data_IF_064975435630
#
_entry.id   IF_064975435630
#
_cell.length_a   1.000
_cell.length_b   1.000
_cell.length_c   1.000
_cell.angle_alpha   90.00
_cell.angle_beta   90.00
_cell.angle_gamma   90.00
#
_symmetry.space_group_name_H-M   'P 1'
#
loop_
_entity.id
_entity.type
_entity.pdbx_description
1 polymer ?
#
# COMPACT_ATOMS: atom_id res chain seq x y z
N UNK A 1 -65.04 5.73 11.53
CA UNK A 1 -64.44 4.57 11.68
C UNK A 1 -63.07 4.95 12.24
N UNK A 2 -62.26 5.10 12.96
CA UNK A 2 -61.53 5.82 13.37
C UNK A 2 -60.39 4.57 13.74
N UNK A 3 -59.39 4.01 12.45
CA UNK A 3 -58.44 3.14 13.24
C UNK A 3 -57.19 3.44 13.83
N UNK A 4 -56.77 3.42 14.31
CA UNK A 4 -55.17 3.39 14.95
C UNK A 4 -54.32 2.71 14.63
N UNK A 5 -53.22 3.58 14.34
CA UNK A 5 -51.89 3.08 13.66
C UNK A 5 -50.92 3.39 14.82
N UNK A 6 -50.42 2.15 14.90
CA UNK A 6 -49.34 1.38 16.07
C UNK A 6 -48.05 2.11 15.24
N UNK A 7 -47.07 2.24 16.21
CA UNK A 7 -46.21 2.64 16.22
C UNK A 7 -44.93 1.55 16.42
N UNK A 8 -44.85 0.63 14.80
CA UNK A 8 -43.79 -0.34 14.88
C UNK A 8 -42.87 0.06 14.39
N UNK A 9 -41.92 1.32 14.31
CA UNK A 9 -40.35 1.92 14.11
C UNK A 9 -39.28 2.05 14.72
N UNK A 10 -39.60 1.31 15.92
CA UNK A 10 -38.63 1.19 17.21
C UNK A 10 -38.09 0.23 17.31
N UNK A 11 -38.50 -0.82 17.10
CA UNK A 11 -38.08 -2.55 16.92
C UNK A 11 -36.55 -2.78 16.81
N UNK A 12 -36.25 -2.00 14.94
CA UNK A 12 -35.05 -2.66 14.54
C UNK A 12 -33.82 -2.29 15.45
N UNK A 13 -33.97 -0.64 15.70
CA UNK A 13 -32.87 -0.05 16.91
C UNK A 13 -32.53 -0.83 18.18
N UNK A 14 -33.76 -0.86 19.15
CA UNK A 14 -33.74 -1.72 20.30
C UNK A 14 -33.21 -3.40 20.14
N UNK A 15 -32.46 -3.94 19.12
CA UNK A 15 -32.27 -5.06 19.05
C UNK A 15 -30.66 -5.39 18.95
N UNK A 16 -30.27 -4.72 18.33
CA UNK A 16 -28.76 -4.47 18.59
C UNK A 16 -28.21 -4.28 19.60
N UNK A 17 -28.80 -3.56 20.35
CA UNK A 17 -28.35 -3.17 21.99
C UNK A 17 -28.03 -4.24 23.01
N UNK A 18 -28.64 -5.50 22.77
CA UNK A 18 -29.17 -6.66 24.12
C UNK A 18 -27.84 -8.00 23.58
N UNK A 19 -27.14 -7.54 22.79
CA UNK A 19 -26.01 -8.82 22.57
C UNK A 19 -24.46 -8.51 23.22
N UNK A 20 -24.23 -8.96 24.23
CA UNK A 20 -23.55 -9.51 25.09
C UNK A 20 -22.54 -7.56 26.44
N UNK A 21 -22.83 -8.94 27.63
CA UNK A 21 -22.28 -7.92 28.56
C UNK A 21 -20.83 -8.06 28.74
N UNK A 22 -20.22 -6.70 29.04
CA UNK A 22 -18.95 -6.62 29.79
C UNK A 22 -18.71 -6.37 30.81
N UNK A 23 -17.75 -7.05 31.63
CA UNK A 23 -17.55 -6.98 33.11
C UNK A 23 -16.33 -5.28 33.27
N UNK A 24 -16.58 -5.01 34.13
CA UNK A 24 -16.43 -3.79 34.64
C UNK A 24 -14.88 -3.47 34.92
N UNK A 25 -14.09 -2.32 34.23
CA UNK A 25 -13.00 -1.82 34.42
C UNK A 25 -12.67 -1.76 35.95
N UNK A 26 -11.47 -2.00 37.02
CA UNK A 26 -11.33 -1.27 38.28
C UNK A 26 -10.54 -0.03 37.92
N UNK A 27 -10.82 0.96 38.40
CA UNK A 27 -10.07 2.36 38.80
C UNK A 27 -9.16 1.70 39.66
N UNK A 28 -7.73 2.23 39.68
CA UNK A 28 -6.80 2.01 40.97
C UNK A 28 -6.27 3.78 40.60
N UNK A 29 -5.91 4.82 42.02
CA UNK A 29 -5.60 5.69 42.27
C UNK A 29 -4.07 6.35 42.40
N UNK A 30 -4.20 7.61 42.35
CA UNK A 30 -2.93 8.39 42.48
C UNK A 30 -1.76 8.24 44.01
N UNK A 31 -0.81 8.47 43.51
CA UNK A 31 0.45 9.10 44.20
C UNK A 31 0.75 8.18 45.86
N UNK A 32 2.01 9.05 46.35
CA UNK A 32 3.19 9.97 46.12
C UNK A 32 4.42 9.96 45.83
N UNK A 33 5.09 10.60 45.70
CA UNK A 33 6.60 11.12 45.84
C UNK A 33 7.64 10.50 47.39
N UNK A 34 8.67 10.69 47.19
CA UNK A 34 9.70 10.84 48.26
C UNK A 34 11.17 11.06 47.66
N UNK A 35 11.59 11.94 47.84
CA UNK A 35 12.58 12.47 47.58
C UNK A 35 13.88 12.42 48.48
N UNK A 36 15.14 11.99 48.30
CA UNK A 36 16.06 12.40 49.25
C UNK A 36 17.64 13.01 48.93
N UNK A 37 18.34 13.65 49.76
CA UNK A 37 19.51 14.44 49.32
C UNK A 37 20.59 13.94 49.56
N UNK A 38 21.60 14.17 49.29
CA UNK A 38 23.03 14.57 49.81
C UNK A 38 23.81 14.66 48.75
N UNK A 39 24.51 15.96 47.99
CA UNK A 39 25.80 16.84 48.71
C UNK A 39 26.68 16.16 48.92
N UNK A 40 28.16 16.34 48.41
CA UNK A 40 28.99 17.80 48.39
C UNK A 40 30.20 17.64 47.75
N UNK A 41 30.56 18.27 46.71
CA UNK A 41 31.59 19.81 46.59
C UNK A 41 32.69 19.22 47.09
N UNK A 42 34.00 19.46 45.92
CA UNK A 42 35.14 20.24 46.00
C UNK A 42 35.70 20.52 44.53
N UNK A 43 36.00 21.51 44.22
CA UNK A 43 36.43 22.69 43.26
C UNK A 43 38.30 21.65 43.53
N UNK A 44 39.12 22.13 42.62
CA UNK A 44 40.13 22.95 42.03
C UNK A 44 40.50 22.86 40.40
N UNK A 45 41.08 23.90 40.11
CA UNK A 45 41.65 24.53 38.42
C UNK A 45 43.52 24.24 38.62
N UNK A 46 44.41 24.58 37.87
CA UNK A 46 44.68 24.04 36.82
C UNK A 46 45.97 23.62 36.72
N UNK A 47 46.54 23.01 36.00
CA UNK A 47 48.01 22.34 35.18
C UNK A 47 48.30 22.02 33.98
N UNK A 48 48.83 23.06 33.34
CA UNK A 48 49.66 22.74 31.98
C UNK A 48 50.46 21.81 32.63
N UNK A 49 50.77 20.92 31.43
CA UNK A 49 52.51 20.51 30.93
C UNK A 49 51.99 20.17 29.64
N UNK A 50 53.04 20.27 28.36
CA UNK A 50 52.74 20.17 27.11
C UNK A 50 53.62 18.97 26.66
N UNK A 51 52.73 18.23 25.61
CA UNK A 51 53.66 17.63 24.69
C UNK A 51 54.00 15.99 24.94
N UNK A 52 53.05 15.50 23.93
CA UNK A 52 53.57 14.40 23.24
C UNK A 52 52.61 13.62 22.02
N UNK A 53 53.09 13.95 20.64
CA UNK A 53 52.09 13.87 19.54
C UNK A 53 51.67 12.21 19.50
N UNK A 54 50.72 11.94 19.62
CA UNK A 54 50.12 10.28 18.90
C UNK A 54 49.21 10.39 17.69
N UNK A 55 50.02 10.35 16.61
CA UNK A 55 49.10 10.11 15.28
C UNK A 55 47.46 9.04 16.01
N UNK A 56 46.70 9.27 15.86
CA UNK A 56 45.68 8.37 16.24
C UNK A 56 44.96 8.58 14.17
N UNK A 57 44.44 7.76 13.33
CA UNK A 57 43.72 8.31 12.63
C UNK A 57 42.16 8.07 13.21
N UNK A 58 41.82 9.56 12.70
CA UNK A 58 40.51 9.94 13.21
C UNK A 58 39.58 9.31 12.01
N UNK A 59 38.65 8.32 12.67
CA UNK A 59 37.42 8.15 11.74
C UNK A 59 36.59 9.09 12.48
N UNK A 60 35.55 10.08 10.98
CA UNK A 60 34.70 11.03 11.17
C UNK A 60 33.38 9.90 11.31
N UNK A 61 33.14 9.28 12.60
CA UNK A 61 31.83 9.34 12.76
C UNK A 61 30.94 10.24 13.28
N UNK A 62 30.45 11.11 11.93
CA UNK A 62 29.51 12.01 12.01
C UNK A 62 28.66 11.63 10.87
N UNK A 63 27.65 10.56 11.21
CA UNK A 63 26.48 10.75 9.83
C UNK A 63 25.53 11.53 10.71
N UNK A 64 25.69 13.01 9.95
CA UNK A 64 25.08 14.01 9.78
C UNK A 64 24.10 14.16 9.05
N UNK A 65 22.71 12.98 8.64
CA UNK A 65 22.03 13.20 7.91
C UNK A 65 21.43 15.40 7.11
N UNK A 66 22.40 15.58 6.60
CA UNK A 66 22.25 16.97 5.99
C UNK A 66 21.42 17.09 4.88
N UNK A 67 19.91 17.14 5.50
CA UNK A 67 19.16 17.51 4.12
C UNK A 67 19.30 18.80 3.44
N UNK A 68 19.83 18.77 2.07
CA UNK A 68 20.21 19.88 1.63
C UNK A 68 18.88 21.01 1.69
N UNK A 69 18.62 22.23 1.78
CA UNK A 69 17.75 23.10 1.57
C UNK A 69 16.62 22.93 0.18
N UNK A 70 15.46 22.61 0.63
CA UNK A 70 14.49 22.28 -0.30
C UNK A 70 15.17 23.84 -1.46
N UNK A 71 15.22 24.19 -2.15
CA UNK A 71 15.77 25.08 -3.49
C UNK A 71 14.08 25.50 -3.73
N UNK A 72 13.71 26.79 -3.84
CA UNK A 72 13.13 27.06 -4.75
C UNK A 72 12.65 27.13 -5.79
N UNK A 73 11.56 26.68 -6.26
CA UNK A 73 11.35 26.19 -7.72
C UNK A 73 12.14 27.09 -8.64
N UNK A 74 12.93 26.69 -9.34
CA UNK A 74 13.44 26.97 -10.95
C UNK A 74 12.45 27.25 -11.64
N UNK A 75 11.65 29.00 -11.60
CA UNK A 75 10.67 29.74 -12.22
C UNK A 75 11.47 29.18 -14.08
N UNK A 76 11.15 28.05 -14.51
CA UNK A 76 11.76 27.91 -15.92
C UNK A 76 10.09 28.13 -16.29
N UNK A 77 10.03 29.35 -16.98
CA UNK A 77 8.53 29.79 -17.89
C UNK A 77 8.24 28.67 -19.35
N UNK A 78 7.58 28.01 -18.86
CA UNK A 78 6.84 27.58 -19.65
C UNK A 78 6.77 25.93 -19.85
N UNK A 79 6.25 24.61 -19.31
CA UNK A 79 5.89 23.49 -20.34
C UNK A 79 5.07 22.57 -19.39
N UNK A 80 3.70 22.24 -19.88
CA UNK A 80 3.52 21.05 -19.15
C UNK A 80 3.20 20.67 -17.80
N UNK A 81 1.90 20.46 -17.25
CA UNK A 81 1.44 19.84 -15.82
C UNK A 81 2.40 18.67 -15.26
N UNK A 82 3.22 17.98 -16.74
CA UNK A 82 4.09 17.06 -15.96
C UNK A 82 5.79 17.15 -15.20
N UNK A 83 5.96 17.90 -16.14
CA UNK A 83 7.30 18.74 -15.69
C UNK A 83 7.25 19.27 -14.51
N UNK A 84 5.83 20.52 -14.10
CA UNK A 84 5.84 20.78 -12.93
C UNK A 84 5.11 19.70 -12.00
N UNK A 85 5.26 18.64 -12.37
CA UNK A 85 4.87 17.29 -11.06
C UNK A 85 6.91 16.82 -11.12
N UNK A 86 7.20 16.38 -12.26
CA UNK A 86 8.48 16.24 -11.73
C UNK A 86 9.68 17.67 -11.48
N UNK A 87 9.15 18.42 -11.25
CA UNK A 87 10.15 19.23 -9.87
C UNK A 87 9.46 19.58 -8.99
N UNK A 88 8.89 18.54 -8.86
CA UNK A 88 7.77 18.69 -7.22
C UNK A 88 8.69 18.31 -6.20
N UNK A 89 8.21 18.93 -4.75
CA UNK A 89 9.68 18.80 -4.14
C UNK A 89 9.31 17.31 -3.28
N UNK A 90 8.27 16.45 -3.41
CA UNK A 90 8.19 14.51 -2.89
C UNK A 90 8.99 14.57 -4.08
N UNK A 91 9.54 14.92 -5.46
CA UNK A 91 10.35 13.89 -6.64
C UNK A 91 11.88 14.09 -5.95
N UNK A 92 12.32 15.88 -5.71
CA UNK A 92 13.19 15.79 -5.27
C UNK A 92 13.67 14.90 -3.67
N UNK A 93 12.73 14.81 -2.35
CA UNK A 93 12.71 14.60 -1.74
C UNK A 93 13.45 12.80 -1.91
N UNK A 94 12.55 12.18 -2.83
CA UNK A 94 12.78 11.05 -3.40
C UNK A 94 14.35 10.68 -3.63
N UNK A 95 14.79 11.82 -4.87
CA UNK A 95 15.87 11.79 -5.49
C UNK A 95 17.24 11.62 -4.45
N UNK A 96 17.03 12.36 -3.59
CA UNK A 96 17.75 12.46 -2.23
C UNK A 96 18.06 11.31 -1.41
N UNK A 97 17.13 10.38 -1.40
CA UNK A 97 17.09 9.52 -0.69
C UNK A 97 17.18 8.10 -1.55
N UNK A 98 17.28 8.77 -2.88
CA UNK A 98 18.47 7.56 -3.70
C UNK A 98 19.52 7.36 -3.74
N UNK A 99 20.20 8.90 -4.07
CA UNK A 99 21.34 9.39 -3.59
C UNK A 99 21.76 9.07 -2.55
N UNK A 100 21.34 8.97 -1.47
CA UNK A 100 21.47 8.99 0.26
C UNK A 100 21.91 7.26 -0.30
N UNK A 101 21.01 6.60 -0.24
CA UNK A 101 21.17 4.86 0.07
C UNK A 101 22.60 4.22 -0.96
N UNK A 102 22.55 5.25 -1.86
CA UNK A 102 23.63 4.46 -2.94
C UNK A 102 25.10 4.87 -2.10
N UNK A 103 25.42 6.11 -1.50
CA UNK A 103 26.67 6.68 -1.56
C UNK A 103 27.05 6.09 0.42
N UNK A 104 25.45 6.04 1.07
CA UNK A 104 25.95 4.80 2.40
C UNK A 104 26.14 3.43 2.11
N UNK A 105 25.56 2.68 1.21
CA UNK A 105 25.73 1.36 0.94
C UNK A 105 27.36 0.86 0.13
N UNK A 106 27.41 2.20 -0.72
CA UNK A 106 28.70 2.24 -1.91
C UNK A 106 28.08 0.79 -2.93
N UNK A 107 26.88 0.67 -2.90
CA UNK A 107 26.64 -0.29 -3.98
C UNK A 107 26.10 0.16 -5.63
N UNK A 108 26.54 -0.46 -6.77
CA UNK A 108 26.25 -0.32 -7.83
C UNK A 108 25.14 0.49 -7.94
N UNK A 109 24.97 1.52 -8.95
CA UNK A 109 23.05 2.01 -9.00
C UNK A 109 21.93 0.61 -9.36
N UNK A 110 21.96 0.16 -10.02
CA UNK A 110 21.46 -1.17 -10.09
C UNK A 110 21.02 -1.36 -8.99
N UNK A 111 21.62 -2.03 -8.10
CA UNK A 111 21.63 -2.52 -6.96
C UNK A 111 20.78 -1.71 -5.69
N UNK A 112 21.25 -0.39 -6.16
CA UNK A 112 20.53 0.72 -4.94
C UNK A 112 19.43 0.86 -5.42
N UNK A 113 18.88 0.94 -6.69
CA UNK A 113 17.61 0.93 -7.11
C UNK A 113 16.71 -0.20 -6.36
N UNK A 114 17.42 -1.54 -6.62
CA UNK A 114 16.63 -2.48 -6.34
C UNK A 114 16.35 -2.79 -4.60
N UNK A 115 17.48 -2.25 -3.66
CA UNK A 115 17.40 -2.43 -2.70
C UNK A 115 16.61 -1.09 -2.24
N UNK A 116 16.48 0.16 -2.24
CA UNK A 116 15.40 1.20 -2.33
C UNK A 116 14.20 0.87 -2.73
N UNK A 117 13.83 0.30 -3.15
CA UNK A 117 12.60 -0.32 -3.96
C UNK A 117 12.00 -1.30 -3.04
N UNK A 118 12.30 -2.43 -2.41
CA UNK A 118 12.65 -3.43 -1.48
C UNK A 118 12.50 -2.81 -0.05
N UNK A 119 12.87 -1.76 -0.09
CA UNK A 119 13.13 -1.73 1.48
C UNK A 119 11.55 -0.60 1.59
N UNK A 120 11.20 0.38 0.69
CA UNK A 120 10.15 1.03 0.67
C UNK A 120 8.75 0.06 1.01
N UNK A 121 8.84 -0.58 -0.49
CA UNK A 121 7.83 -1.68 -0.37
C UNK A 121 7.60 -2.08 1.15
N UNK A 122 8.72 -2.83 1.58
CA UNK A 122 8.64 -3.99 2.75
C UNK A 122 8.84 -3.23 3.95
N UNK A 123 8.48 -2.08 3.79
CA UNK A 123 8.30 -1.13 5.28
C UNK A 123 7.27 -0.16 5.01
N UNK A 124 6.45 0.04 3.96
CA UNK A 124 5.70 1.37 3.57
C UNK A 124 4.33 -0.15 3.28
N UNK A 125 4.21 -0.45 2.15
CA UNK A 125 3.42 -1.17 1.70
C UNK A 125 2.95 -2.53 2.04
N UNK A 126 3.70 -3.49 3.02
CA UNK A 126 3.60 -4.29 3.34
C UNK A 126 2.66 -4.38 4.44
N UNK A 127 3.00 -3.87 5.67
CA UNK A 127 2.07 -3.57 6.65
C UNK A 127 0.94 -2.93 6.30
N UNK A 128 0.51 -1.98 4.98
CA UNK A 128 -0.60 -1.42 4.56
C UNK A 128 -1.45 -2.27 3.88
N UNK A 129 -0.57 -3.19 3.53
CA UNK A 129 -1.16 -4.52 2.32
C UNK A 129 -2.01 -5.65 3.59
N UNK A 130 -1.10 -6.25 4.54
CA UNK A 130 -1.49 -6.57 6.24
C UNK A 130 -2.89 -6.15 6.41
N UNK A 131 -2.58 -4.82 6.65
CA UNK A 131 -4.44 -3.98 6.88
C UNK A 131 -5.08 -4.36 6.30
N UNK A 132 -4.77 -4.01 4.52
CA UNK A 132 -6.01 -4.07 3.65
C UNK A 132 -6.33 -5.62 3.85
N UNK A 133 -5.96 -6.57 4.18
CA UNK A 133 -6.51 -8.22 3.76
C UNK A 133 -7.30 -8.02 5.24
N UNK A 134 -6.86 -7.53 6.46
CA UNK A 134 -7.85 -7.53 7.46
C UNK A 134 -9.17 -7.27 7.11
N UNK A 135 -8.99 -5.78 6.45
CA UNK A 135 -10.38 -5.34 6.53
C UNK A 135 -11.29 -5.88 5.20
N UNK A 136 -10.33 -6.26 4.28
CA UNK A 136 -10.84 -7.35 3.36
C UNK A 136 -11.62 -8.70 3.64
N UNK A 137 -11.35 -9.42 4.59
CA UNK A 137 -11.16 -10.09 5.46
C UNK A 137 -12.73 -10.08 6.36
N UNK A 138 -12.57 -9.03 6.93
CA UNK A 138 -13.68 -9.10 7.24
C UNK A 138 -14.81 -8.36 6.77
N UNK A 139 -15.14 -7.67 5.47
CA UNK A 139 -15.80 -7.47 4.88
C UNK A 139 -16.58 -8.49 4.12
N UNK A 140 -15.81 -9.81 3.57
CA UNK A 140 -15.86 -11.00 3.27
C UNK A 140 -16.76 -12.06 4.13
N UNK A 141 -16.32 -11.78 5.54
CA UNK A 141 -17.28 -12.59 6.70
C UNK A 141 -18.62 -11.92 6.64
N UNK A 142 -18.58 -10.58 6.76
CA UNK A 142 -19.94 -9.81 6.79
C UNK A 142 -21.16 -9.80 5.69
N UNK A 143 -20.48 -10.31 4.28
CA UNK A 143 -21.55 -10.69 3.31
C UNK A 143 -22.29 -11.66 3.45
N UNK A 144 -22.49 -13.00 4.61
CA UNK A 144 -23.69 -13.50 4.78
C UNK A 144 -24.58 -13.03 5.63
N UNK A 145 -23.87 -12.11 6.90
CA UNK A 145 -25.13 -11.56 7.26
C UNK A 145 -25.71 -10.64 6.67
N UNK A 146 -25.19 -9.94 5.59
CA UNK A 146 -25.75 -8.90 4.55
C UNK A 146 -26.79 -9.37 3.71
N UNK A 147 -26.32 -10.49 3.42
CA UNK A 147 -27.35 -11.68 2.49
C UNK A 147 -28.56 -12.05 3.31
N UNK A 148 -28.70 -12.24 4.32
CA UNK A 148 -29.39 -12.52 5.54
C UNK A 148 -30.27 -11.48 5.74
N UNK A 149 -29.76 -10.52 6.09
CA UNK A 149 -30.70 -9.24 6.35
C UNK A 149 -31.09 -8.81 4.82
N UNK A 150 -30.59 -9.07 3.77
CA UNK A 150 -31.31 -8.33 2.65
C UNK A 150 -32.34 -9.58 2.00
N UNK A 151 -32.56 -10.78 2.79
CA UNK A 151 -33.77 -11.74 2.68
C UNK A 151 -34.78 -11.40 2.81
N UNK A 152 -34.57 -10.66 4.28
CA UNK A 152 -35.57 -10.21 5.53
C UNK A 152 -35.98 -8.82 5.01
N UNK A 153 -35.24 -7.99 4.70
CA UNK A 153 -35.99 -6.94 4.36
C UNK A 153 -36.83 -6.74 2.98
N UNK A 154 -35.86 -7.95 1.88
CA UNK A 154 -36.95 -8.26 1.24
C UNK A 154 -38.49 -8.63 1.31
N UNK A 155 -38.45 -9.45 2.12
CA UNK A 155 -39.89 -9.80 2.53
C UNK A 155 -40.69 -8.71 3.34
N UNK A 156 -39.62 -7.59 4.16
CA UNK A 156 -41.17 -6.90 4.56
C UNK A 156 -41.51 -5.57 3.56
N UNK A 157 -40.30 -5.46 3.01
CA UNK A 157 -40.70 -4.61 2.05
C UNK A 157 -41.91 -5.26 1.44
N UNK A 158 -41.96 -6.13 0.64
CA UNK A 158 -42.93 -6.81 -0.12
C UNK A 158 -44.34 -6.70 0.85
N UNK A 159 -44.15 -7.04 1.57
CA UNK A 159 -45.33 -7.15 2.93
C UNK A 159 -45.95 -5.74 3.08
N UNK A 160 -45.24 -4.47 3.04
CA UNK A 160 -45.44 -3.20 3.14
C UNK A 160 -46.26 -2.76 1.84
N UNK A 161 -45.36 -3.22 1.27
CA UNK A 161 -46.04 -2.93 -0.70
C UNK A 161 -47.43 -3.46 -1.01
N UNK A 162 -47.72 -5.09 -0.76
CA UNK A 162 -49.06 -4.88 -0.25
C UNK A 162 -50.21 -4.00 0.06
N UNK A 163 -49.72 -3.54 1.01
CA UNK A 163 -50.64 -2.75 2.35
C UNK A 163 -50.49 -1.17 1.87
N UNK A 164 -49.69 -0.74 1.46
CA UNK A 164 -49.57 0.15 0.77
C UNK A 164 -50.11 1.35 -0.64
N UNK A 165 -50.23 -0.37 -1.13
CA UNK A 165 -50.45 -0.10 -3.26
C UNK A 165 -49.23 0.40 -3.76
N UNK A 166 -47.65 -0.25 -2.62
CA UNK A 166 -46.31 0.72 -3.35
C UNK A 166 -46.34 0.43 -4.89
N UNK A 167 -45.66 1.30 -6.04
CA UNK A 167 -45.33 0.82 -7.64
C UNK A 167 -43.78 -0.05 -7.20
N UNK A 168 -43.95 -0.62 -8.26
CA UNK A 168 -42.56 -1.84 -7.93
C UNK A 168 -41.02 -0.74 -7.96
N UNK A 169 -40.71 0.40 -8.36
CA UNK A 169 -40.00 1.45 -8.83
C UNK A 169 -39.94 1.60 -7.55
N UNK A 170 -41.01 2.48 -6.64
CA UNK A 170 -40.77 2.63 -5.52
C UNK A 170 -40.17 1.45 -3.92
N UNK A 171 -40.81 0.05 -4.14
CA UNK A 171 -40.27 -0.58 -3.78
C UNK A 171 -38.40 -0.95 -3.72
N UNK A 172 -38.04 -0.94 -4.58
CA UNK A 172 -36.87 -1.43 -5.55
C UNK A 172 -36.10 0.19 -4.61
N UNK A 173 -36.55 1.65 -4.56
CA UNK A 173 -35.80 2.23 -4.00
C UNK A 173 -35.92 2.31 -2.71
N UNK A 174 -36.91 1.90 -2.28
CA UNK A 174 -36.80 1.48 -0.18
C UNK A 174 -35.99 0.29 -0.13
N UNK A 175 -36.15 -0.42 -1.03
CA UNK A 175 -34.73 -2.02 -0.65
C UNK A 175 -33.44 -1.28 -0.79
N UNK A 176 -33.13 -0.48 -1.73
CA UNK A 176 -31.64 -0.17 -1.57
C UNK A 176 -31.37 0.73 -0.76
N UNK A 177 -32.33 1.91 -0.52
CA UNK A 177 -32.31 2.60 0.95
C UNK A 177 -32.06 2.54 1.85
N UNK A 178 -32.98 0.97 2.46
CA UNK A 178 -32.62 0.44 3.76
C UNK A 178 -31.17 -0.46 3.67
N UNK A 179 -31.18 -1.21 2.73
CA UNK A 179 -30.38 -2.10 2.49
C UNK A 179 -28.76 -1.06 2.42
N UNK A 180 -28.55 0.07 2.03
CA UNK A 180 -27.37 0.45 2.37
C UNK A 180 -27.30 1.36 3.33
N UNK A 181 -28.02 1.50 4.38
CA UNK A 181 -28.11 2.29 6.05
C UNK A 181 -27.76 1.35 6.35
N UNK A 182 -28.09 -0.49 6.41
CA UNK A 182 -27.66 -1.43 6.95
C UNK A 182 -26.59 -1.87 7.37
N UNK A 183 -26.54 -1.74 5.86
CA UNK A 183 -24.88 -2.21 5.39
C UNK A 183 -23.75 -1.55 5.84
N UNK A 184 -24.22 0.28 6.32
CA UNK A 184 -23.36 0.81 6.14
C UNK A 184 -22.95 1.06 7.42
N UNK A 185 -24.44 1.09 8.56
CA UNK A 185 -24.25 0.70 10.22
C UNK A 185 -22.94 -0.57 10.37
N UNK A 186 -23.49 -1.57 9.61
CA UNK A 186 -22.74 -2.86 9.86
C UNK A 186 -21.25 -2.83 9.51
N UNK A 187 -21.10 -2.05 8.72
CA UNK A 187 -19.17 -1.46 8.56
C UNK A 187 -18.91 -0.49 9.47
N UNK A 188 -19.78 0.49 10.46
CA UNK A 188 -19.54 1.30 11.70
C UNK A 188 -19.27 0.39 12.71
N UNK A 189 -20.25 -0.78 12.98
CA UNK A 189 -20.01 -1.69 14.25
C UNK A 189 -18.85 -2.57 14.02
N UNK A 190 -18.06 -3.28 13.06
CA UNK A 190 -17.42 -4.05 12.48
C UNK A 190 -16.17 -3.51 12.55
N UNK A 191 -16.02 -1.73 12.03
CA UNK A 191 -14.87 -0.72 12.20
C UNK A 191 -14.27 -1.54 10.94
N UNK A 192 -15.02 -2.05 9.68
CA UNK A 192 -14.22 -2.77 8.63
C UNK A 192 -15.25 -1.78 7.01
N UNK A 193 -14.64 -0.44 7.47
CA UNK A 193 -15.35 0.21 6.08
C UNK A 193 -14.03 0.09 4.85
N UNK A 194 -14.78 0.09 3.53
CA UNK A 194 -14.80 -0.56 2.65
C UNK A 194 -12.81 0.53 1.94
N UNK A 195 -13.50 1.69 2.40
CA UNK A 195 -11.89 2.64 2.19
C UNK A 195 -11.08 2.88 3.10
N UNK A 196 -11.51 1.85 3.74
CA UNK A 196 -9.78 2.05 4.41
C UNK A 196 -8.87 1.00 3.90
N UNK A 197 -9.60 -0.03 3.27
CA UNK A 197 -9.13 -1.14 2.29
C UNK A 197 -8.50 -0.55 1.25
N UNK A 198 -9.03 0.67 0.34
CA UNK A 198 -8.21 1.15 -0.52
C UNK A 198 -6.83 2.63 -0.33
N UNK A 199 -6.38 2.56 1.04
CA UNK A 199 -5.64 3.23 1.50
C UNK A 199 -4.22 2.86 1.18
N UNK A 200 -4.00 1.58 0.93
CA UNK A 200 -2.42 1.19 -0.28
C UNK A 200 -2.68 1.60 -1.19
N UNK A 201 -3.86 1.68 -2.23
CA UNK A 201 -3.59 2.29 -3.86
C UNK A 201 -3.16 3.33 -3.77
N UNK A 202 -3.98 4.57 -2.17
CA UNK A 202 -3.56 5.81 -2.23
C UNK A 202 -2.41 6.65 -1.95
N UNK A 203 -1.76 5.20 -0.74
CA UNK A 203 -0.21 5.83 -0.74
C UNK A 203 0.71 4.88 -1.77
N UNK A 204 0.38 3.93 -2.28
CA UNK A 204 1.10 3.05 -2.91
C UNK A 204 1.34 3.78 -4.77
N UNK A 205 0.48 4.56 -4.99
CA UNK A 205 0.10 4.94 -6.31
C UNK A 205 0.75 7.05 -6.28
N UNK A 206 0.94 7.58 -5.47
CA UNK A 206 1.73 8.77 -5.43
C UNK A 206 3.26 8.00 -5.61
N UNK A 207 3.71 7.31 -4.49
CA UNK A 207 5.12 6.93 -4.25
C UNK A 207 5.83 6.15 -5.51
N UNK A 208 4.87 5.36 -6.04
CA UNK A 208 5.13 5.11 -7.45
C UNK A 208 5.93 5.61 -8.68
N UNK A 209 4.85 7.08 -8.40
CA UNK A 209 5.36 8.47 -9.49
C UNK A 209 6.47 9.01 -8.81
N UNK A 210 6.35 9.32 -7.78
CA UNK A 210 7.57 9.99 -7.41
C UNK A 210 8.40 9.37 -7.36
N UNK A 211 8.64 8.05 -7.51
CA UNK A 211 9.99 7.08 -7.57
C UNK A 211 10.20 7.24 -9.04
N UNK A 212 9.27 7.38 -9.62
CA UNK A 212 9.44 7.36 -11.28
C UNK A 212 10.63 8.67 -11.85
N UNK A 213 9.53 9.26 -11.56
CA UNK A 213 9.82 10.95 -11.82
C UNK A 213 11.40 11.01 -11.37
N UNK A 214 11.60 10.88 -10.05
CA UNK A 214 13.33 11.00 -9.64
C UNK A 214 13.92 10.18 -10.43
N UNK A 215 13.70 8.73 -10.65
CA UNK A 215 14.40 8.46 -11.63
C UNK A 215 14.83 9.23 -13.43
N UNK A 216 13.80 9.42 -13.49
CA UNK A 216 13.66 9.79 -14.89
C UNK A 216 14.65 11.23 -14.76
N UNK A 217 14.83 11.68 -13.86
CA UNK A 217 15.27 13.10 -13.76
C UNK A 217 16.73 12.74 -13.94
N UNK A 218 17.34 11.83 -12.65
CA UNK A 218 18.52 11.34 -12.81
C UNK A 218 19.09 10.78 -13.85
N UNK A 219 18.52 10.51 -14.69
CA UNK A 219 18.55 9.87 -15.80
C UNK A 219 19.06 10.81 -17.18
N UNK A 220 17.72 11.81 -16.75
CA UNK A 220 18.07 12.42 -17.66
C UNK A 220 19.08 13.66 -17.92
N UNK A 221 19.63 14.11 -16.41
CA UNK A 221 21.00 14.97 -15.95
C UNK A 221 20.04 16.62 -16.04
N UNK A 222 18.67 16.20 -15.40
CA UNK A 222 17.77 17.75 -15.41
C UNK A 222 18.50 19.24 -14.55
N UNK A 223 19.63 18.41 -13.81
CA UNK A 223 20.27 19.48 -13.16
C UNK A 223 21.39 19.33 -13.08
N UNK A 224 22.12 20.43 -12.94
CA UNK A 224 23.54 20.63 -13.25
C UNK A 224 24.79 19.63 -12.02
N UNK A 225 23.81 19.17 -10.73
CA UNK A 225 24.73 18.55 -9.84
C UNK A 225 23.79 17.06 -10.24
N UNK A 226 23.03 16.47 -11.34
CA UNK A 226 22.26 15.52 -11.82
C UNK A 226 23.45 15.26 -13.19
N UNK A 227 24.42 16.08 -13.39
CA UNK A 227 24.97 15.52 -14.76
C UNK A 227 26.09 14.59 -14.18
N UNK A 228 26.84 14.92 -12.94
CA UNK A 228 27.85 14.20 -12.33
C UNK A 228 27.03 12.73 -12.52
N UNK A 229 25.78 13.06 -11.44
CA UNK A 229 25.08 11.70 -11.52
C UNK A 229 24.80 10.45 -12.46
N UNK A 230 24.09 11.39 -13.66
CA UNK A 230 24.00 10.70 -14.54
C UNK A 230 24.90 9.96 -15.58
N UNK A 231 25.64 10.57 -15.54
CA UNK A 231 27.44 9.74 -15.64
C UNK A 231 27.70 8.20 -14.64
N UNK A 232 27.29 8.52 -13.64
CA UNK A 232 27.40 7.54 -12.69
C UNK A 232 26.39 5.99 -12.61
N UNK A 233 25.52 6.67 -13.27
CA UNK A 233 24.04 5.97 -13.36
C UNK A 233 24.17 5.57 -15.03
N UNK A 234 24.96 5.84 -15.87
CA UNK A 234 25.57 5.43 -17.26
C UNK A 234 26.61 4.24 -17.17
N UNK A 235 27.20 4.15 -16.00
CA UNK A 235 28.16 2.85 -15.64
C UNK A 235 28.02 1.69 -14.80
N UNK A 236 26.68 2.64 -14.30
CA UNK A 236 26.46 1.57 -12.58
C UNK A 236 25.54 0.65 -13.14
N UNK A 237 25.21 0.44 -14.09
CA UNK A 237 24.21 -1.03 -15.00
C UNK A 237 24.97 -2.28 -14.76
N UNK A 238 24.33 -3.36 -15.33
CA UNK A 238 24.88 -4.72 -14.97
C UNK A 238 24.60 -5.43 -16.17
N UNK A 239 24.60 -6.62 -16.46
CA UNK A 239 24.35 -7.93 -17.28
C UNK A 239 24.32 -7.42 -18.69
N UNK A 240 22.86 -7.33 -19.56
CA UNK A 240 22.79 -6.65 -20.61
C UNK A 240 22.07 -5.19 -20.21
N UNK A 241 22.16 -4.52 -19.67
CA UNK A 241 21.76 -2.84 -19.13
C UNK A 241 22.66 -2.65 -18.26
N UNK A 242 24.12 -2.33 -19.20
CA UNK A 242 25.42 -1.38 -18.60
C UNK A 242 24.95 -0.32 -18.66
N UNK A 243 24.05 0.64 -19.15
CA UNK A 243 23.47 1.91 -19.42
C UNK A 243 22.54 1.88 -18.69
N UNK A 244 21.97 2.51 -17.33
CA UNK A 244 21.06 2.48 -16.77
C UNK A 244 19.60 4.02 -17.48
N UNK A 245 20.44 4.52 -18.19
CA UNK A 245 20.53 6.15 -18.92
C UNK A 245 19.14 5.93 -19.80
N UNK A 246 19.69 4.86 -20.38
CA UNK A 246 19.48 4.03 -22.36
C UNK A 246 17.63 3.36 -22.16
N UNK A 247 17.31 3.23 -23.06
CA UNK A 247 16.10 2.51 -22.49
C UNK A 247 16.51 1.17 -23.23
N UNK A 248 15.94 0.03 -22.84
CA UNK A 248 16.60 -1.50 -22.63
C UNK A 248 16.15 -2.12 -24.28
N UNK A 249 17.47 -1.88 -25.03
CA UNK A 249 17.05 -2.60 -26.48
C UNK A 249 16.81 -3.89 -26.52
N UNK A 250 17.44 -4.48 -25.44
CA UNK A 250 17.30 -6.10 -25.91
C UNK A 250 15.61 -6.70 -25.40
N UNK A 251 14.66 -5.80 -24.42
CA UNK A 251 13.49 -5.55 -24.29
C UNK A 251 13.28 -7.00 -23.43
N UNK A 252 14.46 -7.22 -22.81
CA UNK A 252 13.99 -8.35 -21.50
C UNK A 252 13.68 -7.71 -20.43
N UNK A 253 13.68 -6.63 -19.94
CA UNK A 253 13.15 -5.82 -18.63
C UNK A 253 11.56 -5.73 -18.78
N UNK A 254 11.38 -4.57 -20.43
CA UNK A 254 10.35 -4.68 -20.75
C UNK A 254 9.06 -5.57 -20.49
N UNK A 255 9.50 -6.82 -21.12
CA UNK A 255 8.67 -8.38 -21.37
C UNK A 255 8.58 -8.93 -20.05
N UNK A 256 9.99 -9.03 -19.28
CA UNK A 256 9.83 -9.40 -18.00
C UNK A 256 8.87 -8.49 -17.04
N UNK A 257 8.82 -6.97 -17.21
CA UNK A 257 7.81 -6.31 -16.21
C UNK A 257 6.55 -6.41 -16.47
N UNK A 258 5.84 -6.75 -17.59
CA UNK A 258 4.68 -6.94 -18.42
C UNK A 258 4.08 -9.04 -17.95
N UNK A 259 4.94 -9.64 -17.91
CA UNK A 259 4.39 -11.19 -17.76
C UNK A 259 4.47 -11.32 -16.05
N UNK A 260 5.64 -10.71 -15.30
CA UNK A 260 5.05 -10.30 -13.85
C UNK A 260 4.15 -9.92 -13.98
N UNK A 261 3.45 -8.42 -14.23
CA UNK A 261 2.08 -8.04 -13.55
C UNK A 261 0.79 -8.71 -14.31
N UNK A 262 1.43 -9.65 -15.34
CA UNK A 262 0.16 -10.41 -15.45
C UNK A 262 -0.07 -12.04 -14.62
N UNK A 263 1.37 -12.28 -14.19
CA UNK A 263 0.91 -12.91 -13.38
C UNK A 263 0.64 -12.70 -11.91
N UNK A 264 0.90 -11.71 -11.32
CA UNK A 264 0.51 -10.97 -10.45
C UNK A 264 -1.30 -10.59 -10.50
N UNK A 265 -2.29 -10.05 -11.57
CA UNK A 265 -2.92 -10.58 -12.03
C UNK A 265 -4.25 -11.61 -12.14
N UNK A 266 -3.56 -12.43 -12.47
CA UNK A 266 -3.41 -13.99 -12.68
C UNK A 266 -4.09 -14.73 -11.17
N UNK A 267 -3.01 -14.90 -10.56
CA UNK A 267 -2.89 -14.95 -8.81
C UNK A 267 -3.92 -14.49 -8.13
N UNK A 268 -4.51 -12.87 -8.95
CA UNK A 268 -5.16 -12.20 -8.12
C UNK A 268 -6.79 -12.73 -8.49
N UNK A 269 -6.56 -13.04 -10.13
CA UNK A 269 -7.88 -13.49 -10.06
C UNK A 269 -8.15 -14.77 -9.83
N UNK A 270 -7.46 -15.92 -9.63
CA UNK A 270 -7.75 -16.94 -8.93
C UNK A 270 -8.01 -17.49 -7.78
N UNK A 271 -8.08 -16.16 -6.78
CA UNK A 271 -8.59 -15.95 -5.51
C UNK A 271 -10.08 -15.75 -5.65
N UNK A 272 -10.44 -15.68 -6.67
CA UNK A 272 -12.39 -15.43 -6.94
C UNK A 272 -13.10 -16.49 -7.23
N UNK A 273 -13.43 -17.30 -6.15
CA UNK A 273 -14.28 -18.61 -6.34
C UNK A 273 -15.87 -18.01 -7.04
N UNK A 274 -16.50 -16.99 -7.19
CA UNK A 274 -17.41 -16.48 -7.85
C UNK A 274 -16.90 -15.18 -8.36
N UNK A 275 -16.62 -15.05 -9.12
CA UNK A 275 -16.23 -13.62 -9.98
C UNK A 275 -17.65 -12.82 -10.77
N UNK A 276 -17.82 -11.61 -10.34
CA UNK A 276 -19.05 -11.17 -10.91
C UNK A 276 -18.39 -10.62 -12.13
N UNK A 277 -19.70 -10.16 -13.11
CA UNK A 277 -19.46 -10.00 -14.67
C UNK A 277 -18.43 -8.35 -14.52
N UNK A 278 -18.50 -7.63 -13.62
CA UNK A 278 -17.73 -6.62 -13.60
C UNK A 278 -16.76 -6.83 -13.38
N UNK A 279 -16.46 -7.51 -12.31
CA UNK A 279 -14.92 -8.07 -12.04
C UNK A 279 -14.12 -8.67 -12.71
N UNK A 280 -14.98 -9.43 -13.89
CA UNK A 280 -14.60 -10.10 -14.99
C UNK A 280 -14.11 -9.30 -15.87
N UNK A 281 -14.72 -8.26 -16.24
CA UNK A 281 -14.40 -7.02 -17.21
C UNK A 281 -13.30 -6.44 -16.87
N UNK A 282 -13.20 -5.94 -15.32
CA UNK A 282 -12.08 -5.33 -14.71
C UNK A 282 -10.77 -5.98 -14.86
N UNK A 283 -10.30 -7.87 -14.48
CA UNK A 283 -10.02 -8.15 -15.08
C UNK A 283 -8.51 -8.63 -16.00
N UNK A 284 -9.78 -8.71 -16.84
CA UNK A 284 -9.35 -8.24 -18.56
C UNK A 284 -8.87 -7.27 -19.07
N UNK A 285 -9.32 -6.25 -18.57
CA UNK A 285 -8.97 -4.51 -18.49
C UNK A 285 -7.35 -4.57 -17.62
N UNK A 286 -6.98 -4.92 -16.50
CA UNK A 286 -5.95 -5.06 -15.96
C UNK A 286 -5.03 -5.72 -16.94
N UNK A 287 -5.11 -6.68 -17.35
CA UNK A 287 -4.70 -7.82 -17.95
C UNK A 287 -4.06 -7.28 -19.21
N UNK A 288 -5.14 -6.27 -20.09
CA UNK A 288 -4.85 -5.37 -21.18
C UNK A 288 -3.86 -4.13 -20.93
N UNK A 289 -3.88 -3.56 -19.76
CA UNK A 289 -2.87 -2.75 -19.23
C UNK A 289 -1.83 -3.46 -19.05
N UNK A 290 -1.66 -4.47 -19.00
CA UNK A 290 -0.30 -5.13 -18.07
C UNK A 290 0.82 -5.43 -19.43
N UNK A 291 0.10 -5.72 -20.70
CA UNK A 291 0.36 -5.87 -22.14
C UNK A 291 1.03 -4.71 -22.46
N UNK A 292 -0.03 -3.57 -21.93
CA UNK A 292 0.23 -2.18 -22.87
C UNK A 292 1.31 -1.34 -22.03
N UNK A 293 2.09 -2.13 -20.91
CA UNK A 293 3.15 -1.71 -20.27
C UNK A 293 4.47 -1.77 -20.62
N UNK A 294 4.09 -2.94 -21.95
CA UNK A 294 5.74 -3.30 -22.28
C UNK A 294 6.05 -2.68 -22.84
N UNK A 295 5.47 -1.88 -24.20
CA UNK A 295 5.66 -0.81 -25.12
C UNK A 295 6.26 0.50 -24.71
N UNK A 296 5.18 0.93 -23.43
CA UNK A 296 5.74 2.20 -22.25
C UNK A 296 7.45 1.85 -21.86
N UNK A 297 7.34 0.82 -21.10
CA UNK A 297 8.79 0.59 -20.37
C UNK A 297 9.68 0.46 -21.37
N UNK A 298 9.57 -0.23 -22.73
CA UNK A 298 10.44 -0.03 -23.51
C UNK A 298 11.17 1.14 -24.20
N UNK A 299 10.22 2.32 -23.75
CA UNK A 299 10.78 3.91 -24.01
C UNK A 299 11.55 4.63 -23.32
N UNK A 300 10.74 3.96 -21.74
CA UNK A 300 11.61 4.68 -20.95
C UNK A 300 13.09 3.92 -20.19
N UNK A 301 14.33 5.05 -19.64
CA UNK A 301 15.05 4.65 -19.08
C UNK A 301 15.57 3.39 -18.41
N UNK A 302 16.42 2.34 -18.82
CA UNK A 302 16.32 1.54 -18.19
C UNK A 302 16.54 1.52 -16.16
N UNK A 303 16.73 2.45 -15.98
CA UNK A 303 16.95 3.03 -14.59
C UNK A 303 15.14 2.85 -13.77
N UNK A 304 14.48 3.31 -15.01
CA UNK A 304 12.64 3.41 -14.12
C UNK A 304 12.61 2.15 -14.57
N UNK A 305 12.84 1.52 -15.55
CA UNK A 305 12.36 -0.40 -16.20
C UNK A 305 12.57 -1.15 -14.93
N UNK A 306 13.57 -0.99 -14.71
CA UNK A 306 14.46 -1.81 -13.65
C UNK A 306 13.83 -2.19 -12.26
N UNK A 307 13.49 -0.74 -11.89
CA UNK A 307 12.71 -0.39 -10.38
C UNK A 307 11.44 -0.61 -10.67
N UNK A 308 10.67 -0.45 -12.21
CA UNK A 308 9.09 -1.21 -12.37
C UNK A 308 9.22 -2.65 -12.16
N UNK A 309 9.91 -3.57 -12.78
CA UNK A 309 10.13 -4.38 -12.79
C UNK A 309 10.34 -4.68 -11.06
N UNK A 310 12.01 -4.74 -10.74
CA UNK A 310 11.99 -4.90 -8.73
C UNK A 310 10.66 -4.60 -8.45
N UNK A 311 9.77 -3.81 -8.40
CA UNK A 311 8.47 -3.11 -7.64
C UNK A 311 7.95 -4.24 -7.67
N UNK A 312 7.63 -5.03 -9.16
CA UNK A 312 6.24 -6.08 -9.42
C UNK A 312 6.54 -7.26 -8.94
N UNK A 313 7.70 -7.54 -8.86
CA UNK A 313 8.81 -8.86 -8.32
C UNK A 313 8.26 -8.76 -6.70
N UNK A 314 8.39 -7.58 -6.28
CA UNK A 314 8.26 -7.27 -4.80
C UNK A 314 6.78 -7.50 -4.35
N UNK A 315 6.03 -7.05 -5.33
CA UNK A 315 4.94 -6.66 -4.86
C UNK A 315 4.31 -7.90 -5.39
N UNK A 316 4.22 -9.25 -6.14
CA UNK A 316 4.14 -10.14 -6.20
C UNK A 316 4.38 -11.06 -4.76
N UNK A 317 5.89 -10.94 -4.20
CA UNK A 317 6.35 -11.90 -3.18
C UNK A 317 5.12 -11.16 -2.09
N UNK A 318 5.11 -9.68 -1.80
CA UNK A 318 4.31 -9.67 -0.76
C UNK A 318 2.64 -10.33 -0.74
N UNK A 319 2.17 -10.18 -2.13
CA UNK A 319 0.68 -11.09 -2.07
C UNK A 319 1.21 -12.87 -2.24
N UNK A 320 1.63 -13.06 -2.43
CA UNK A 320 2.27 -14.68 -1.96
C UNK A 320 2.74 -14.76 -0.79
N UNK A 321 3.19 -14.35 0.39
CA UNK A 321 3.15 -13.87 1.60
C UNK A 321 2.20 -13.24 2.05
N UNK A 322 1.05 -12.44 2.03
CA UNK A 322 -0.19 -12.65 2.40
C UNK A 322 -1.08 -13.67 2.62
N UNK A 323 -0.71 -14.27 1.50
CA UNK A 323 -1.47 -16.19 1.35
C UNK A 323 -0.86 -17.24 2.56
N UNK A 324 0.09 -16.82 2.61
CA UNK A 324 1.05 -17.95 3.44
C UNK A 324 0.07 -17.96 4.79
N UNK A 325 -0.10 -19.14 5.50
CA UNK A 325 -1.07 -19.93 6.94
C UNK A 325 -0.48 -19.15 7.82
N UNK A 326 0.80 -19.13 7.56
CA UNK A 326 2.05 -18.73 8.62
C UNK A 326 1.85 -16.92 9.23
N UNK A 327 2.12 -16.38 7.88
CA UNK A 327 2.12 -14.91 7.78
C UNK A 327 0.90 -14.26 7.95
N UNK A 328 -0.60 -15.11 7.66
CA UNK A 328 -1.64 -14.56 8.15
C UNK A 328 -1.89 -15.09 9.51
N UNK A 329 -1.71 -15.69 10.39
CA UNK A 329 -1.47 -16.20 11.66
C UNK A 329 -0.90 -15.16 12.41
N UNK A 330 -0.22 -14.77 11.86
CA UNK A 330 1.56 -13.66 12.17
C UNK A 330 0.63 -12.05 12.31
N UNK A 331 0.09 -11.75 11.54
CA UNK A 331 -0.39 -10.29 11.34
C UNK A 331 -2.13 -10.32 11.55
N UNK A 332 -2.36 -11.86 12.06
CA UNK A 332 -3.85 -11.84 13.06
C UNK A 332 -4.83 -11.73 11.80
N UNK A 333 -4.68 -12.31 10.45
CA UNK A 333 -5.83 -12.01 9.46
C UNK A 333 -6.72 -12.78 9.88
N UNK A 334 -8.16 -12.04 9.83
CA UNK A 334 -9.17 -13.90 9.68
C UNK A 334 -9.25 -14.15 8.77
N UNK A 335 -9.66 -15.79 9.40
CA UNK A 335 -10.08 -17.00 7.72
C UNK A 335 -10.96 -15.84 7.19
N UNK A 336 -10.67 -16.53 6.32
CA UNK A 336 -12.12 -15.79 4.73
C UNK A 336 -12.29 -17.53 4.23
N UNK A 337 -13.37 -17.64 3.39
CA UNK A 337 -13.90 -18.71 3.02
C UNK A 337 -12.66 -19.65 1.47
N UNK A 338 -11.88 -18.39 1.20
CA UNK A 338 -11.36 -18.73 0.46
C UNK A 338 -9.37 -19.00 0.88
N UNK A 339 -9.91 -19.15 2.49
CA UNK A 339 -8.02 -19.42 2.37
C UNK A 339 -7.87 -21.02 2.32
N UNK A 340 -7.24 -21.69 2.29
CA UNK A 340 -6.79 -22.95 2.13
C UNK A 340 -5.40 -23.16 3.07
N UNK A 341 -5.16 -24.35 3.15
CA UNK A 341 -3.92 -24.85 4.16
C UNK A 341 -2.75 -24.54 2.93
N UNK A 342 -3.10 -25.26 1.79
CA UNK A 342 -1.78 -25.29 1.13
C UNK A 342 -2.52 -24.31 -0.42
N UNK A 343 -2.04 -23.26 0.24
CA UNK A 343 -2.59 -21.82 -0.76
C UNK A 343 -1.72 -22.00 -2.24
N UNK A 344 -0.40 -22.32 -2.22
CA UNK A 344 0.33 -22.36 -3.56
C UNK A 344 -0.17 -23.37 -4.62
N UNK A 345 0.10 -24.87 -3.96
CA UNK A 345 -0.52 -25.89 -4.64
C UNK A 345 -1.90 -25.53 -5.49
N UNK A 346 -2.99 -25.09 -4.37
CA UNK A 346 -4.14 -24.50 -5.06
C UNK A 346 -4.24 -23.77 -6.27
N UNK A 347 -2.73 -23.08 -5.90
CA UNK A 347 -2.84 -21.77 -7.06
C UNK A 347 -2.51 -22.86 -8.43
N UNK A 348 -1.58 -23.44 -8.18
CA UNK A 348 -0.83 -24.10 -9.20
C UNK A 348 -1.69 -25.22 -9.76
N UNK A 349 -2.78 -26.01 -9.20
CA UNK A 349 -3.62 -26.82 -9.80
C UNK A 349 -5.02 -25.64 -10.52
N UNK A 350 -5.07 -24.47 -10.01
CA UNK A 350 -6.24 -23.60 -11.00
C UNK A 350 -5.80 -23.29 -11.80
N UNK A 351 -4.11 -22.70 -12.05
CA UNK A 351 -4.04 -22.49 -12.91
C UNK A 351 -3.72 -23.31 -13.93
N UNK A 352 -3.34 -24.72 -13.86
CA UNK A 352 -3.05 -25.97 -14.54
C UNK A 352 -4.86 -25.94 -15.13
N UNK A 353 -5.89 -26.08 -14.39
CA UNK A 353 -6.57 -26.47 -15.24
C UNK A 353 -7.45 -25.08 -15.64
N UNK A 354 -7.19 -23.86 -15.98
CA UNK A 354 -7.57 -22.69 -16.43
C UNK A 354 -6.84 -22.94 -17.80
N UNK A 355 -5.98 -23.28 -18.30
CA UNK A 355 -5.04 -22.90 -19.23
C UNK A 355 -4.25 -23.97 -19.82
N UNK A 356 -3.88 -25.04 -19.04
CA UNK A 356 -3.52 -26.61 -19.89
C UNK A 356 -4.40 -27.46 -20.30
N UNK A 357 -5.70 -27.40 -19.61
CA UNK A 357 -7.02 -28.03 -20.53
C UNK A 357 -7.31 -28.23 -21.55
#
# INVERSE_FOLDING_TARGET
MTVNVRPGSLWILHQISHLSPRPPIRSISHAPFACDHHKTYRSHVPLRVATLTRLRPSLPLKSTLCFQPCRPASTTSGTGWYESLADSTPVHLTEQLLISVHQTTGLPWWASIVCTTVALRTVVTLPLGAYQAVIIAKVEALQVEIAELAKRLRYEISVRAKDKGWTEKHCRYKFKKNLKRIVSELYVRDNCHPFKASLLVWVQLPMWVCLSLALRNLSLGVSDAATALQTELAVGGTLWFSDLTLPDSTWIMPVSLGLINLLITEVFALRRIEASKFQKYVTNFIRGISLLMIPIAATVPSSMALYWLSSSCVGLGHNLLLRSPCFRRLCRIPPTRSDSDTPYRDIASSFVSKYIK
#
